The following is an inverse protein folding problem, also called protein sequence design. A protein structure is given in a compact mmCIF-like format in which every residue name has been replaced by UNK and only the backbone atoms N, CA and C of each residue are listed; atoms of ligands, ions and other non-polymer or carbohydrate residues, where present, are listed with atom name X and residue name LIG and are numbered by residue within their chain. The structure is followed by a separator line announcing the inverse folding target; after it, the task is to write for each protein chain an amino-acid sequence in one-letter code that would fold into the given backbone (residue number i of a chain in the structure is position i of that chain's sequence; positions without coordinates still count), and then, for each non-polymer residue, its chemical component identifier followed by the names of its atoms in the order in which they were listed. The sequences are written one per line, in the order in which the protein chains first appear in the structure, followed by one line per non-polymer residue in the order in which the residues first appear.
data_IF_880474491320
#
_entry.id   IF_880474491320
#
_cell.length_a   1.000
_cell.length_b   1.000
_cell.length_c   1.000
_cell.angle_alpha   90.00
_cell.angle_beta   90.00
_cell.angle_gamma   90.00
#
_symmetry.space_group_name_H-M   'P 1'
#
loop_
_entity.id
_entity.type
_entity.pdbx_description
1 polymer ?
#
# COMPACT_ATOMS: atom_id res chain seq x y z
N UNK A 1 -15.63 -17.85 2.10
CA UNK A 1 -15.08 -17.57 1.09
C UNK A 1 -13.94 -16.44 1.76
N UNK A 2 -12.33 -16.32 2.10
CA UNK A 2 -12.00 -15.66 2.69
C UNK A 2 -12.44 -14.52 2.35
N UNK A 3 -12.29 -13.23 3.10
CA UNK A 3 -12.63 -11.68 2.64
C UNK A 3 -11.57 -11.09 3.23
N UNK A 4 -10.96 -9.71 2.70
CA UNK A 4 -9.55 -9.32 2.65
C UNK A 4 -9.83 -7.57 1.90
N UNK A 5 -9.78 -6.63 2.84
CA UNK A 5 -9.05 -5.47 2.04
C UNK A 5 -8.03 -5.08 1.69
N UNK A 6 -7.48 -4.60 0.46
CA UNK A 6 -6.28 -4.24 -0.16
C UNK A 6 -6.11 -2.67 0.18
N UNK A 7 -5.20 -2.33 1.16
CA UNK A 7 -4.66 -1.15 1.18
C UNK A 7 -3.38 -1.07 2.01
N UNK A 8 -2.83 -0.73 2.11
CA UNK A 8 -1.26 -0.14 2.78
C UNK A 8 -1.36 0.77 3.89
N UNK A 9 -0.75 0.07 4.84
CA UNK A 9 -0.66 0.56 6.22
C UNK A 9 1.01 1.00 6.69
N UNK A 10 1.38 2.32 6.90
CA UNK A 10 3.11 2.33 7.10
C UNK A 10 3.85 1.64 8.08
N UNK A 11 4.65 0.92 7.30
CA UNK A 11 5.89 0.08 8.36
C UNK A 11 5.01 -1.26 8.94
N UNK A 12 4.07 -1.64 8.50
CA UNK A 12 3.14 -2.68 8.99
C UNK A 12 3.51 -3.68 8.04
N UNK A 13 4.43 -3.72 6.94
CA UNK A 13 5.05 -4.99 5.82
C UNK A 13 3.72 -5.69 5.20
N UNK A 14 2.86 -5.38 4.67
CA UNK A 14 1.87 -5.82 4.42
C UNK A 14 0.80 -5.36 3.33
N UNK A 15 -0.53 -5.98 2.44
CA UNK A 15 -1.00 -5.03 2.16
C UNK A 15 -2.29 -5.71 2.15
N UNK A 16 -2.25 -6.89 2.68
CA UNK A 16 -4.03 -7.37 2.73
C UNK A 16 -4.41 -7.86 4.11
N UNK A 17 -5.62 -7.62 4.61
CA UNK A 17 -5.96 -7.56 5.71
C UNK A 17 -7.41 -7.84 5.64
N UNK A 18 -7.71 -9.05 6.72
CA UNK A 18 -8.58 -9.80 6.71
C UNK A 18 -9.79 -9.30 7.68
N UNK A 19 -11.19 -9.43 7.00
CA UNK A 19 -12.38 -8.61 7.52
C UNK A 19 -12.68 -9.49 8.93
N UNK A 20 -13.59 -10.50 8.37
CA UNK A 20 -14.54 -11.43 9.44
C UNK A 20 -12.96 -11.98 10.55
N UNK A 21 -14.22 -12.27 12.16
CA UNK A 21 -13.09 -12.42 12.64
C UNK A 21 -12.88 -14.03 12.35
N UNK A 22 -14.02 -14.88 11.28
CA UNK A 22 -13.30 -16.04 11.09
C UNK A 22 -12.13 -16.07 10.12
N UNK A 23 -11.82 -15.15 9.13
CA UNK A 23 -10.34 -14.58 8.29
C UNK A 23 -9.15 -14.54 9.05
N UNK A 24 -9.58 -13.55 9.99
CA UNK A 24 -8.65 -13.36 11.13
C UNK A 24 -7.69 -14.27 12.10
N UNK A 25 -8.47 -15.59 12.43
CA UNK A 25 -8.42 -16.67 13.05
C UNK A 25 -7.44 -17.65 12.51
N UNK A 26 -7.83 -17.75 11.13
CA UNK A 26 -7.39 -18.41 10.08
C UNK A 26 -6.10 -17.69 9.41
N UNK A 27 -5.87 -16.35 8.76
CA UNK A 27 -4.81 -15.74 8.44
C UNK A 27 -4.12 -14.85 9.13
N UNK A 28 -4.59 -14.19 10.47
CA UNK A 28 -4.16 -13.26 10.88
C UNK A 28 -4.94 -11.40 10.78
N UNK A 29 -4.52 -10.95 11.35
CA UNK A 29 -4.94 -9.45 10.55
C UNK A 29 -4.62 -9.02 9.41
N UNK A 30 -3.37 -8.90 9.27
CA UNK A 30 -2.28 -9.20 8.09
C UNK A 30 -2.66 -10.20 7.88
N UNK A 31 -2.92 -10.46 6.58
CA UNK A 31 -2.29 -11.66 5.93
C UNK A 31 -0.89 -12.38 5.50
N UNK A 32 -0.64 -13.52 6.03
CA UNK A 32 0.96 -13.50 5.66
C UNK A 32 0.62 -13.81 3.73
N UNK A 33 1.68 -13.35 2.89
CA UNK A 33 1.73 -13.57 2.26
C UNK A 33 2.43 -14.48 1.25
N UNK A 34 3.51 -15.17 1.73
CA UNK A 34 3.87 -17.08 1.57
C UNK A 34 2.94 -17.76 1.78
N UNK A 35 2.14 -17.47 2.41
CA UNK A 35 0.57 -18.60 2.83
C UNK A 35 -0.16 -18.18 1.53
N UNK A 36 -0.08 -17.63 0.52
CA UNK A 36 -1.21 -16.83 -0.50
C UNK A 36 -0.40 -18.22 -1.99
N UNK A 37 -1.84 -18.69 -2.38
CA UNK A 37 -1.86 -19.63 -3.73
C UNK A 37 -1.45 -18.77 -4.58
N UNK A 38 -0.55 -17.87 -4.62
CA UNK A 38 0.14 -16.61 -6.07
C UNK A 38 1.61 -16.67 -6.41
N UNK A 39 1.56 -16.74 -7.43
CA UNK A 39 3.14 -17.13 -8.14
C UNK A 39 4.08 -16.30 -7.26
N UNK A 40 5.28 -16.84 -7.24
CA UNK A 40 6.35 -16.21 -6.95
C UNK A 40 6.76 -14.69 -7.47
N UNK A 41 6.81 -14.19 -8.55
CA UNK A 41 6.72 -12.74 -9.55
C UNK A 41 5.40 -12.07 -9.04
N UNK A 42 4.32 -12.24 -8.56
CA UNK A 42 3.26 -11.63 -8.05
C UNK A 42 3.78 -11.18 -6.24
N UNK A 43 4.50 -12.28 -5.56
CA UNK A 43 4.43 -11.97 -4.38
C UNK A 43 5.64 -11.57 -4.13
N UNK A 44 6.76 -11.23 -4.97
CA UNK A 44 8.00 -10.30 -4.98
C UNK A 44 7.47 -8.84 -5.37
N UNK A 45 6.47 -8.95 -6.41
CA UNK A 45 5.73 -7.48 -6.78
C UNK A 45 5.23 -7.04 -5.46
N UNK A 46 4.54 -7.64 -4.84
CA UNK A 46 3.42 -7.16 -3.52
C UNK A 46 4.45 -6.84 -2.37
N UNK A 47 6.03 -7.38 -2.25
CA UNK A 47 7.17 -7.11 -1.48
C UNK A 47 7.58 -5.58 -1.51
N UNK A 48 7.94 -5.87 -3.13
CA UNK A 48 8.61 -4.47 -3.55
C UNK A 48 7.71 -3.19 -3.70
N UNK A 49 6.35 -3.29 -4.01
CA UNK A 49 5.41 -2.05 -3.46
C UNK A 49 5.12 -1.79 -2.03
N UNK A 50 5.11 -2.89 -0.88
CA UNK A 50 5.28 -2.91 0.02
C UNK A 50 5.93 -1.82 0.93
N UNK A 51 7.35 -2.13 0.18
CA UNK A 51 8.47 -1.64 0.71
C UNK A 51 8.78 -0.07 0.13
N UNK A 52 8.32 -0.25 -1.29
CA UNK A 52 8.05 1.03 -1.91
C UNK A 52 7.04 2.24 -1.34
N UNK A 53 6.02 1.98 -0.98
CA UNK A 53 4.99 2.40 -0.22
C UNK A 53 5.77 3.38 1.23
N UNK A 54 6.60 2.80 1.65
CA UNK A 54 7.20 3.25 2.89
C UNK A 54 7.79 4.49 2.48
N UNK A 55 8.28 4.58 1.92
CA UNK A 55 9.17 5.55 0.90
C UNK A 55 8.52 6.92 1.09
N UNK A 56 7.10 6.83 0.46
CA UNK A 56 6.57 8.05 0.13
C UNK A 56 6.24 8.87 1.71
N UNK A 57 6.67 8.17 2.57
CA UNK A 57 6.49 9.17 4.06
C UNK A 57 7.22 9.89 4.57
N UNK A 58 7.24 10.83 5.27
CA UNK A 58 8.15 11.47 5.91
C UNK A 58 8.46 10.67 6.94
N UNK A 59 9.40 10.30 7.59
CA UNK A 59 9.44 9.33 8.61
C UNK A 59 10.12 10.18 9.50
N UNK A 60 10.66 10.87 9.34
CA UNK A 60 11.20 12.08 10.37
C UNK A 60 10.22 12.57 11.07
N UNK A 61 9.11 13.05 10.58
CA UNK A 61 7.59 13.78 10.98
C UNK A 61 6.71 13.54 10.17
N UNK A 62 5.66 12.43 10.18
CA UNK A 62 4.83 11.71 9.42
C UNK A 62 3.73 13.08 8.85
N UNK A 63 3.22 13.86 9.60
CA UNK A 63 1.90 15.14 8.86
C UNK A 63 2.97 16.00 7.74
N UNK A 64 4.37 16.23 8.15
CA UNK A 64 4.64 17.02 7.00
C UNK A 64 4.87 16.13 5.38
N UNK A 65 5.00 16.75 4.47
CA UNK A 65 4.78 16.43 3.28
C UNK A 65 5.77 15.14 2.83
N UNK A 66 5.10 14.25 2.26
CA UNK A 66 6.43 13.53 1.88
C UNK A 66 7.02 13.78 0.78
N UNK A 67 8.31 12.60 0.50
CA UNK A 67 8.91 13.51 -0.31
C UNK A 67 8.76 12.98 -1.59
N UNK A 68 8.07 12.43 -2.36
CA UNK A 68 7.70 11.84 -3.86
C UNK A 68 6.76 12.87 -4.49
N UNK A 69 7.49 13.11 -5.82
CA UNK A 69 6.44 13.79 -6.47
C UNK A 69 5.02 12.74 -6.91
N UNK A 70 4.74 13.87 -8.15
CA UNK A 70 3.48 13.56 -8.83
C UNK A 70 3.93 12.44 -9.81
N UNK A 71 4.78 12.68 -10.27
CA UNK A 71 5.13 11.32 -11.41
C UNK A 71 5.28 10.15 -10.99
N UNK A 72 6.25 10.07 -9.50
CA UNK A 72 6.50 9.02 -8.66
C UNK A 72 5.27 8.56 -7.91
N UNK A 73 4.37 8.76 -7.75
CA UNK A 73 3.06 8.77 -6.93
C UNK A 73 1.88 8.42 -8.37
N UNK A 74 1.97 8.32 -9.47
CA UNK A 74 1.46 8.10 -10.33
C UNK A 74 2.05 6.54 -10.89
N UNK A 75 3.23 6.78 -11.13
CA UNK A 75 3.84 5.65 -11.42
C UNK A 75 3.88 4.53 -10.16
N UNK A 76 3.66 4.67 -9.32
CA UNK A 76 3.32 3.50 -7.80
C UNK A 76 1.57 3.65 -8.20
N UNK A 77 0.93 4.70 -8.56
CA UNK A 77 -0.67 4.14 -8.39
C UNK A 77 -0.87 2.76 -9.37
N UNK A 78 -0.25 2.82 -10.40
CA UNK A 78 -0.50 2.30 -11.59
C UNK A 78 -0.33 0.94 -11.29
N UNK A 79 1.37 0.91 -10.71
CA UNK A 79 1.68 -0.63 -10.50
C UNK A 79 0.87 -1.43 -8.96
N UNK A 80 0.38 -0.65 -8.84
CA UNK A 80 -0.89 -0.93 -7.36
C UNK A 80 -1.83 -1.74 -8.10
N UNK A 81 -2.49 -0.84 -9.41
CA UNK A 81 -3.84 -1.39 -10.15
C UNK A 81 -3.29 -2.43 -10.49
N UNK A 82 -2.23 -2.79 -11.53
CA UNK A 82 -1.79 -3.57 -12.18
C UNK A 82 -1.65 -5.31 -11.20
N UNK A 83 -0.86 -4.97 -9.88
CA UNK A 83 -0.55 -5.84 -8.86
C UNK A 83 -1.76 -6.54 -8.44
N UNK A 84 -3.08 -5.61 -8.16
CA UNK A 84 -4.31 -5.83 -7.55
C UNK A 84 -5.02 -6.66 -8.56
N UNK A 85 -5.37 -6.28 -10.05
CA UNK A 85 -5.94 -7.20 -10.88
C UNK A 85 -4.85 -8.52 -10.73
N UNK A 86 -4.00 -8.45 -10.92
CA UNK A 86 -3.07 -9.66 -11.06
C UNK A 86 -3.69 -10.51 -10.05
N UNK A 87 -4.04 -10.54 -8.18
CA UNK A 87 -3.96 -10.86 -7.24
C UNK A 87 -5.35 -11.40 -7.35
N UNK A 88 -6.38 -10.61 -7.69
CA UNK A 88 -7.50 -11.22 -8.13
C UNK A 88 -7.81 -12.19 -9.14
N UNK A 89 -6.73 -11.89 -10.13
CA UNK A 89 -7.04 -13.29 -10.54
C UNK A 89 -6.43 -14.32 -11.11
N UNK A 90 -5.23 -14.33 -9.80
CA UNK A 90 -4.46 -15.57 -9.87
C UNK A 90 -5.44 -16.20 -8.03
N UNK A 91 -5.77 -15.42 -7.29
CA UNK A 91 -6.43 -15.93 -6.40
C UNK A 91 -8.23 -16.24 -6.66
N UNK A 92 -8.73 -15.59 -8.13
CA UNK A 92 -9.58 -16.11 -8.48
C UNK A 92 -11.47 -16.27 -7.39
N UNK A 93 -12.29 -16.74 -7.90
CA UNK A 93 -13.45 -16.26 -7.17
C UNK A 93 -13.20 -16.94 -5.61
N UNK A 94 -11.33 -17.99 -5.57
CA UNK A 94 -12.05 -18.30 -4.28
C UNK A 94 -11.58 -17.79 -3.20
N UNK A 95 -10.87 -16.01 -3.35
CA UNK A 95 -10.88 -14.75 -2.18
C UNK A 95 -12.48 -13.52 -2.82
N UNK A 96 -12.23 -12.90 -1.97
CA UNK A 96 -13.40 -11.62 -1.75
C UNK A 96 -12.37 -10.62 -2.09
N UNK A 97 -11.66 -9.63 -2.28
CA UNK A 97 -10.99 -8.59 -1.99
C UNK A 97 -11.65 -7.10 -2.46
N UNK A 98 -11.99 -6.64 -1.20
CA UNK A 98 -12.27 -5.48 -1.92
C UNK A 98 -10.81 -4.35 -1.95
N UNK A 99 -10.65 -3.27 -2.98
CA UNK A 99 -9.93 -2.51 -2.70
C UNK A 99 -10.21 -1.30 -2.18
N UNK A 100 -9.23 -1.21 -1.20
CA UNK A 100 -9.28 -0.08 -0.05
C UNK A 100 -8.14 0.93 -0.40
N UNK A 101 -7.37 1.10 -1.65
CA UNK A 101 -5.90 2.06 -1.55
C UNK A 101 -6.56 3.03 -2.07
N UNK A 102 -5.91 4.29 -1.34
CA UNK A 102 -5.99 5.34 -2.22
C UNK A 102 -5.08 6.17 -2.60
N UNK A 103 -5.27 6.38 -4.10
CA UNK A 103 -4.50 6.67 -4.47
C UNK A 103 -3.56 7.76 -4.55
N UNK A 104 -1.74 7.74 -3.97
CA UNK A 104 -1.22 8.20 -3.81
C UNK A 104 -1.10 9.79 -4.44
N UNK A 105 -1.40 11.34 -4.12
CA UNK A 105 -0.81 12.64 -4.98
C UNK A 105 0.57 13.19 -4.18
N UNK A 106 1.31 13.97 -5.16
CA UNK A 106 2.15 14.77 -4.61
C UNK A 106 1.57 15.73 -3.40
N UNK A 107 2.57 15.94 -2.38
CA UNK A 107 1.43 16.47 -1.40
C UNK A 107 1.57 18.33 -1.59
N UNK A 108 0.29 18.96 -1.74
CA UNK A 108 0.45 20.62 -2.50
C UNK A 108 1.31 21.45 -1.88
N UNK A 109 1.96 21.18 -0.48
CA UNK A 109 2.93 21.92 0.02
C UNK A 109 3.66 21.05 0.01
N UNK A 110 4.70 20.23 -0.75
CA UNK A 110 5.91 19.61 -0.98
C UNK A 110 6.40 20.68 -1.30
N UNK A 111 6.61 21.86 -1.70
CA UNK A 111 7.47 22.53 -2.63
C UNK A 111 7.81 23.63 -1.40
N UNK A 112 6.74 24.14 -0.80
CA UNK A 112 7.08 24.89 0.23
C UNK A 112 7.77 24.17 1.75
N UNK A 113 7.54 22.87 1.45
CA UNK A 113 8.74 21.95 2.89
C UNK A 113 10.11 21.98 2.19
N UNK A 114 10.08 22.02 0.97
CA UNK A 114 11.51 22.10 0.76
C UNK A 114 12.07 22.90 0.39
N UNK A 115 11.52 24.32 -0.04
CA UNK A 115 12.00 25.65 0.09
C UNK A 115 12.58 25.56 1.91
N UNK A 116 11.88 25.52 3.30
CA UNK A 116 12.24 25.74 3.97
C UNK A 116 11.90 24.66 5.35
N UNK A 117 12.55 23.48 5.20
CA UNK A 117 11.84 22.55 6.03
C UNK A 117 11.85 22.48 7.65
N UNK A 118 12.66 23.57 8.02
CA UNK A 118 12.84 24.15 9.38
C UNK A 118 11.72 24.74 9.79
N UNK A 119 11.81 25.85 9.09
CA UNK A 119 10.15 26.88 8.84
C UNK A 119 8.71 26.48 8.52
N UNK A 120 8.64 25.10 8.18
CA UNK A 120 7.41 24.72 7.87
C UNK A 120 6.17 24.76 8.57
N UNK A 121 5.03 25.20 8.32
CA UNK A 121 3.60 24.77 8.67
C UNK A 121 2.90 24.99 7.71
N UNK A 122 2.24 23.61 8.04
CA UNK A 122 1.33 23.54 7.02
C UNK A 122 -0.29 24.58 7.35
N UNK A 123 -0.92 25.00 6.48
CA UNK A 123 -1.59 25.66 5.68
C UNK A 123 -3.74 25.18 6.36
#
# INVERSE_FOLDING_TARGET
MPTARFFFDAGSGGVLWAVTPEDKRTWGYLVDLDRLPISPDLHDSLCRLIERYDTSLNWGYPPDPGPWREAECHNFNEAVRQALGRLRDELGPAWQIYDEFDALAEDPDLDRYLADPAGFVRI
#
